data_IF_541963921201
#
_entry.id   IF_541963921201
#
_cell.length_a   1.000
_cell.length_b   1.000
_cell.length_c   1.000
_cell.angle_alpha   90.00
_cell.angle_beta   90.00
_cell.angle_gamma   90.00
#
_symmetry.space_group_name_H-M   'P 1'
#
loop_
_entity.id
_entity.type
_entity.pdbx_description
1 polymer ?
#
# COMPACT_ATOMS: atom_id res chain seq x y z
N UNK A 1 -5.16 -44.10 11.60
CA UNK A 1 -4.51 -43.66 10.12
C UNK A 1 -5.23 -41.91 9.55
N UNK A 2 -6.39 -41.90 10.02
CA UNK A 2 -6.85 -40.45 10.03
C UNK A 2 -5.90 -39.54 10.92
N UNK A 3 -5.93 -40.07 12.13
CA UNK A 3 -5.03 -38.94 12.99
C UNK A 3 -3.10 -38.82 13.01
N UNK A 4 -2.81 -39.80 12.02
CA UNK A 4 -1.84 -39.40 11.15
C UNK A 4 -1.83 -38.15 9.72
N UNK A 5 -2.43 -38.15 9.05
CA UNK A 5 -3.00 -37.43 8.30
C UNK A 5 -3.41 -36.05 8.76
N UNK A 6 -4.30 -35.76 9.60
CA UNK A 6 -4.38 -34.38 10.59
C UNK A 6 -3.25 -33.66 11.10
N UNK A 7 -2.43 -34.96 11.83
CA UNK A 7 -1.02 -33.81 12.17
C UNK A 7 0.10 -33.37 11.08
N UNK A 8 -0.14 -34.10 10.30
CA UNK A 8 0.96 -34.17 9.09
C UNK A 8 0.27 -33.02 8.24
N UNK A 9 -1.28 -32.78 8.02
CA UNK A 9 -1.98 -31.25 7.92
C UNK A 9 -1.55 -30.26 8.43
N UNK A 10 -1.50 -30.81 10.17
CA UNK A 10 -1.30 -29.75 10.74
C UNK A 10 0.36 -28.63 10.78
N UNK A 11 1.40 -29.75 10.66
CA UNK A 11 2.37 -29.65 10.27
C UNK A 11 2.66 -28.52 9.35
N UNK A 12 2.24 -29.00 8.22
CA UNK A 12 2.29 -28.10 6.78
C UNK A 12 1.95 -26.88 6.79
N UNK A 13 0.69 -26.72 7.76
CA UNK A 13 -0.12 -25.26 7.18
C UNK A 13 0.63 -24.14 8.51
N UNK A 14 1.45 -25.13 9.24
CA UNK A 14 2.01 -23.99 10.56
C UNK A 14 3.52 -23.49 10.06
N UNK A 15 4.12 -24.64 8.84
CA UNK A 15 5.09 -24.05 8.40
C UNK A 15 4.90 -23.05 7.09
N UNK A 16 3.62 -23.10 6.40
CA UNK A 16 2.95 -21.91 5.72
C UNK A 16 2.99 -20.66 6.13
N UNK A 17 2.82 -20.58 7.78
CA UNK A 17 2.18 -19.56 8.63
C UNK A 17 3.58 -19.04 8.99
N UNK A 18 4.23 -19.64 9.24
CA UNK A 18 5.69 -19.52 9.64
C UNK A 18 6.41 -18.39 8.94
N UNK A 19 6.45 -19.10 7.46
CA UNK A 19 6.91 -18.52 5.88
C UNK A 19 6.23 -17.41 5.88
N UNK A 20 4.46 -16.71 5.72
CA UNK A 20 4.11 -15.95 5.65
C UNK A 20 4.45 -15.35 6.36
N UNK A 21 4.57 -15.19 7.37
CA UNK A 21 4.66 -14.06 8.76
C UNK A 21 6.40 -13.98 8.40
N UNK A 22 7.53 -14.27 8.33
CA UNK A 22 8.83 -14.09 8.23
C UNK A 22 8.87 -13.42 6.61
N UNK A 23 8.26 -13.34 6.05
CA UNK A 23 8.36 -13.17 4.19
C UNK A 23 7.65 -11.86 4.57
N UNK A 24 6.22 -11.67 5.48
CA UNK A 24 5.93 -10.21 5.39
C UNK A 24 6.72 -9.24 6.55
N UNK A 25 7.47 -9.70 7.47
CA UNK A 25 8.31 -9.50 8.63
C UNK A 25 9.30 -8.24 7.62
N UNK A 26 9.85 -9.28 6.88
CA UNK A 26 11.27 -8.94 6.38
C UNK A 26 10.98 -7.95 4.79
N UNK A 27 9.82 -8.44 4.57
CA UNK A 27 9.11 -7.25 3.49
C UNK A 27 9.23 -5.57 4.30
N UNK A 28 8.36 -5.90 5.24
CA UNK A 28 8.44 -4.54 6.02
C UNK A 28 9.25 -3.81 6.69
N UNK A 29 9.97 -4.39 7.35
CA UNK A 29 11.16 -3.97 8.04
C UNK A 29 12.34 -3.67 7.03
N UNK A 30 12.26 -3.87 5.72
CA UNK A 30 13.26 -3.18 4.52
C UNK A 30 12.70 -2.64 3.75
N UNK A 31 11.44 -2.63 3.22
CA UNK A 31 11.13 -1.81 2.31
C UNK A 31 11.02 -0.47 2.53
N UNK A 32 11.76 0.16 2.01
CA UNK A 32 11.61 1.60 1.87
C UNK A 32 11.38 2.21 0.25
N UNK A 33 10.22 3.41 0.41
CA UNK A 33 9.77 3.98 -1.08
C UNK A 33 8.41 4.13 -1.54
N UNK A 34 7.96 3.34 -0.60
CA UNK A 34 6.04 3.53 -0.40
C UNK A 34 5.39 2.07 -1.03
N UNK A 35 4.39 2.28 -1.17
CA UNK A 35 3.41 0.71 -1.64
C UNK A 35 3.44 0.04 -2.71
N UNK A 36 3.87 0.80 -3.77
CA UNK A 36 4.55 0.58 -5.05
C UNK A 36 5.67 -0.95 -5.15
N UNK A 37 6.58 -0.61 -4.31
CA UNK A 37 8.04 -1.30 -4.09
C UNK A 37 7.37 -2.95 -3.20
N UNK A 38 6.71 -2.44 -2.61
CA UNK A 38 6.41 -3.63 -1.65
C UNK A 38 5.93 -4.83 -2.31
N UNK A 39 4.60 -4.03 -3.66
CA UNK A 39 4.09 -4.63 -4.11
C UNK A 39 4.74 -5.61 -5.11
N UNK A 40 5.83 -5.33 -5.69
CA UNK A 40 6.78 -5.62 -6.52
C UNK A 40 7.90 -6.93 -5.58
N UNK A 41 8.13 -6.21 -4.64
CA UNK A 41 8.61 -7.51 -3.40
C UNK A 41 7.78 -8.60 -3.33
N UNK A 42 6.20 -8.59 -3.10
CA UNK A 42 5.15 -9.51 -2.58
C UNK A 42 5.29 -10.44 -3.70
N UNK A 43 5.75 -9.92 -5.07
CA UNK A 43 5.12 -10.43 -6.28
C UNK A 43 6.19 -11.48 -6.88
N UNK A 44 7.92 -10.69 -6.28
CA UNK A 44 9.17 -11.71 -6.03
C UNK A 44 8.81 -12.59 -4.96
N UNK A 45 8.44 -12.58 -4.38
CA UNK A 45 8.52 -13.73 -2.89
C UNK A 45 7.79 -14.58 -3.59
N UNK A 46 6.30 -14.55 -3.26
CA UNK A 46 4.86 -14.93 -3.31
C UNK A 46 5.27 -15.85 -4.64
N UNK A 47 5.06 -15.47 -5.99
CA UNK A 47 5.01 -15.86 -7.35
C UNK A 47 6.34 -16.58 -8.03
N UNK A 48 7.68 -15.59 -7.60
CA UNK A 48 8.77 -16.23 -8.54
C UNK A 48 9.99 -17.19 -7.51
N UNK A 49 9.74 -16.93 -6.20
CA UNK A 49 10.30 -17.69 -5.25
C UNK A 49 9.82 -18.96 -4.74
N UNK A 50 8.26 -18.95 -4.17
CA UNK A 50 7.60 -19.44 -3.20
C UNK A 50 6.66 -20.31 -4.45
N UNK A 51 5.91 -19.81 -5.75
CA UNK A 51 5.61 -20.45 -6.70
C UNK A 51 3.99 -20.63 -5.84
N UNK A 52 3.34 -19.88 -4.96
CA UNK A 52 2.11 -20.13 -4.42
C UNK A 52 1.54 -19.13 -4.54
N UNK A 53 1.81 -18.31 -5.54
CA UNK A 53 0.15 -17.66 -6.34
C UNK A 53 1.05 -17.20 -7.99
N UNK A 54 -0.39 -17.21 -9.05
CA UNK A 54 0.19 -17.36 -9.89
C UNK A 54 0.32 -15.45 -10.76
N UNK A 55 0.68 -15.33 -11.63
CA UNK A 55 1.16 -13.77 -11.97
C UNK A 55 -0.22 -13.09 -11.82
N UNK A 56 -0.95 -14.05 -12.56
CA UNK A 56 -2.20 -13.01 -13.00
C UNK A 56 -3.18 -12.83 -11.71
N UNK A 57 -3.45 -13.73 -11.35
CA UNK A 57 -3.80 -13.82 -9.45
C UNK A 57 -2.77 -12.79 -9.06
N UNK A 58 -1.66 -12.74 -8.81
CA UNK A 58 -0.89 -11.50 -7.81
C UNK A 58 -1.70 -9.95 -8.26
N UNK A 59 -1.79 -9.97 -9.51
CA UNK A 59 -2.01 -8.56 -10.08
C UNK A 59 -4.14 -8.37 -9.63
N UNK A 60 -4.32 -9.22 -9.60
CA UNK A 60 -5.70 -9.02 -9.12
C UNK A 60 -5.93 -8.85 -7.47
N UNK A 61 -5.05 -9.49 -6.97
CA UNK A 61 -5.05 -9.51 -5.17
C UNK A 61 -4.27 -7.90 -4.82
N UNK A 62 -3.47 -7.27 -5.85
CA UNK A 62 -2.73 -5.99 -6.15
C UNK A 62 -4.18 -5.22 -6.12
N UNK A 63 -4.76 -4.94 -7.16
CA UNK A 63 -5.81 -4.53 -7.50
C UNK A 63 -6.53 -4.32 -6.33
N UNK A 64 -7.06 -5.39 -5.54
CA UNK A 64 -7.87 -5.46 -4.13
C UNK A 64 -7.03 -4.32 -3.29
N UNK A 65 -6.20 -4.68 -3.23
CA UNK A 65 -5.51 -4.22 -1.99
C UNK A 65 -4.95 -2.79 -2.17
N UNK A 66 -5.34 -2.47 -3.36
CA UNK A 66 -5.45 -0.79 -3.91
C UNK A 66 -6.47 -0.24 -3.81
N UNK A 67 -7.86 -0.90 -4.06
CA UNK A 67 -8.50 -0.18 -3.63
C UNK A 67 -9.34 0.18 -2.21
N UNK A 68 -8.59 -1.18 -1.13
CA UNK A 68 -9.11 -0.24 -0.14
C UNK A 68 -8.31 0.55 0.62
N UNK A 69 -9.03 1.39 1.57
CA UNK A 69 -8.14 2.68 2.21
C UNK A 69 -7.30 2.12 3.14
N UNK A 70 -5.98 2.70 2.77
CA UNK A 70 -5.09 2.48 3.88
C UNK A 70 -3.67 2.07 3.35
N UNK A 71 -2.95 1.37 4.06
CA UNK A 71 -1.61 1.16 3.73
C UNK A 71 -1.46 0.20 3.24
N UNK A 72 -0.80 0.08 1.58
CA UNK A 72 -0.92 -0.90 0.50
C UNK A 72 -0.18 -1.91 0.90
N UNK A 73 1.10 -2.02 1.43
CA UNK A 73 1.19 -2.96 2.34
C UNK A 73 0.45 -4.13 3.07
N UNK A 74 -0.02 -3.38 4.44
CA UNK A 74 -0.88 -3.66 5.09
C UNK A 74 -2.01 -4.68 4.50
N UNK A 75 -2.70 -3.74 3.43
CA UNK A 75 -3.89 -4.35 2.73
C UNK A 75 -3.48 -5.26 1.73
N UNK A 76 -2.03 -5.58 1.00
CA UNK A 76 -1.46 -6.61 0.46
C UNK A 76 -1.14 -7.46 1.26
N UNK A 77 -0.83 -7.34 2.51
CA UNK A 77 -0.71 -8.58 3.10
C UNK A 77 -2.08 -9.34 3.60
N UNK A 78 -2.35 -8.75 4.31
CA UNK A 78 -4.39 -9.35 4.19
C UNK A 78 -4.75 -10.15 3.17
N UNK A 79 -4.86 -9.44 1.86
CA UNK A 79 -5.22 -9.88 0.77
C UNK A 79 -4.48 -11.17 0.52
N UNK A 80 -3.22 -11.02 0.54
CA UNK A 80 -2.22 -12.47 0.43
C UNK A 80 -2.59 -13.74 1.45
N UNK A 81 -2.24 -13.36 2.51
CA UNK A 81 -2.61 -14.16 3.94
C UNK A 81 -3.45 -14.95 4.11
N UNK A 82 -5.02 -14.03 3.67
CA UNK A 82 -6.47 -14.67 2.81
C UNK A 82 -6.29 -16.27 2.35
N UNK A 83 -5.64 -15.37 0.65
CA UNK A 83 -5.55 -16.74 -0.19
C UNK A 83 -4.28 -17.58 0.16
N UNK A 84 -3.84 -18.02 1.00
CA UNK A 84 -2.64 -18.41 0.91
C UNK A 84 -3.09 -19.26 2.39
N UNK A 85 -3.83 -19.26 3.65
CA UNK A 85 -3.85 -19.44 4.80
C UNK A 85 -5.11 -18.86 5.62
N UNK A 86 -6.44 -18.47 4.50
CA UNK A 86 -7.60 -18.04 5.55
C UNK A 86 -7.63 -17.61 6.58
N UNK A 87 -8.09 -17.22 7.58
CA UNK A 87 -8.13 -16.09 8.56
C UNK A 87 -6.69 -16.13 9.24
N UNK A 88 -6.32 -16.88 9.70
CA UNK A 88 -4.99 -17.98 10.04
C UNK A 88 -3.47 -17.00 9.52
N UNK A 89 -4.07 -16.99 8.00
CA UNK A 89 -2.84 -16.28 7.23
C UNK A 89 -3.30 -14.64 7.39
N UNK A 90 -3.99 -14.25 7.12
CA UNK A 90 -4.52 -13.26 7.30
C UNK A 90 -3.66 -12.24 8.90
N UNK A 91 -4.53 -12.83 10.27
CA UNK A 91 -3.76 -12.14 11.24
C UNK A 91 -1.84 -13.01 11.33
N UNK A 92 -1.95 -13.51 10.60
CA UNK A 92 -0.14 -14.31 10.76
C UNK A 92 0.09 -13.02 9.64
N UNK A 93 0.15 -12.59 8.75
CA UNK A 93 0.72 -11.66 7.37
C UNK A 93 0.69 -10.02 8.28
N UNK A 94 -0.80 -9.87 8.77
CA UNK A 94 -0.35 -8.68 10.12
C UNK A 94 0.23 -7.99 10.85
N UNK A 95 0.38 -9.48 11.84
CA UNK A 95 1.46 -9.58 12.68
C UNK A 95 2.63 -9.40 11.97
N UNK A 96 3.36 -10.41 11.14
CA UNK A 96 4.53 -9.82 10.49
C UNK A 96 4.91 -8.60 9.70
N UNK A 97 4.06 -8.03 9.15
CA UNK A 97 3.61 -6.69 8.87
C UNK A 97 3.45 -5.51 9.61
N UNK A 98 3.25 -5.40 10.66
CA UNK A 98 2.93 -4.45 11.51
C UNK A 98 4.02 -5.05 12.94
N UNK A 99 4.53 -5.50 13.23
CA UNK A 99 5.50 -5.61 14.27
C UNK A 99 6.73 -4.81 13.90
N UNK A 100 7.43 -4.90 12.56
CA UNK A 100 8.78 -4.32 12.18
C UNK A 100 8.71 -2.99 12.85
N UNK A 101 7.64 -1.68 11.86
CA UNK A 101 7.61 -0.41 11.91
C UNK A 101 7.44 -0.19 13.71
N UNK A 102 6.52 -1.16 14.06
CA UNK A 102 6.49 -1.14 15.26
C UNK A 102 7.47 -1.17 16.79
N UNK A 103 7.86 -2.10 16.59
CA UNK A 103 9.41 -2.14 17.56
C UNK A 103 10.05 -1.14 17.00
N UNK A 104 10.59 -1.02 15.79
CA UNK A 104 11.48 0.35 15.41
C UNK A 104 11.17 1.66 16.20
N UNK A 105 9.97 1.96 16.57
CA UNK A 105 9.19 3.42 16.31
C UNK A 105 9.46 3.16 18.19
N UNK A 106 8.90 1.95 19.12
CA UNK A 106 8.93 2.02 20.49
C UNK A 106 10.55 1.62 20.45
N UNK A 107 11.64 1.36 20.06
CA UNK A 107 12.89 1.19 20.19
C UNK A 107 13.60 2.70 20.42
N UNK A 108 12.88 3.47 19.25
CA UNK A 108 13.35 5.07 18.61
C UNK A 108 12.70 6.27 20.11
N UNK A 109 11.70 5.64 20.27
CA UNK A 109 11.05 6.20 21.43
C UNK A 109 11.33 6.03 22.74
N UNK A 110 11.78 4.92 23.28
CA UNK A 110 12.75 4.53 24.28
C UNK A 110 13.38 5.19 24.45
N UNK A 111 14.38 5.44 23.73
CA UNK A 111 15.98 6.30 23.23
C UNK A 111 15.96 7.60 22.61
N UNK A 112 14.60 8.09 22.60
CA UNK A 112 14.50 9.57 21.61
C UNK A 112 15.31 10.56 22.87
N UNK A 113 15.40 10.64 24.54
CA UNK A 113 15.87 11.57 24.92
C UNK A 113 17.78 11.57 24.88
N UNK A 114 18.10 10.71 24.94
CA UNK A 114 19.52 9.96 24.66
C UNK A 114 19.91 10.44 23.36
N UNK A 115 19.06 10.21 22.15
CA UNK A 115 19.39 11.03 20.55
C UNK A 115 18.82 12.15 21.03
N UNK A 116 17.67 12.86 21.35
CA UNK A 116 17.79 14.56 21.16
C UNK A 116 19.20 15.04 21.94
N UNK A 117 19.69 15.34 22.87
CA UNK A 117 20.91 15.37 23.89
C UNK A 117 22.36 15.26 22.74
N UNK A 118 22.30 14.39 21.50
CA UNK A 118 22.97 14.57 20.94
C UNK A 118 23.49 15.08 19.66
N UNK A 119 24.21 16.27 19.14
CA UNK A 119 24.46 16.75 18.01
C UNK A 119 24.59 15.88 16.98
N UNK A 120 24.59 14.96 16.91
CA UNK A 120 25.63 14.17 15.78
C UNK A 120 23.91 13.75 14.80
N UNK A 121 23.38 12.89 15.86
CA UNK A 121 21.91 11.90 15.99
C UNK A 121 21.20 13.17 15.58
N UNK A 122 20.70 14.18 16.00
CA UNK A 122 20.10 15.42 15.27
C UNK A 122 20.21 15.76 14.09
N UNK A 123 21.56 15.66 13.32
CA UNK A 123 22.16 16.15 12.51
C UNK A 123 21.58 15.02 11.06
N UNK A 124 21.72 13.54 11.82
CA UNK A 124 21.29 12.17 10.89
C UNK A 124 19.70 12.79 10.66
N UNK A 125 19.53 12.88 11.79
CA UNK A 125 17.48 12.99 11.95
C UNK A 125 17.10 14.00 10.76
N UNK A 126 17.67 15.20 10.85
CA UNK A 126 17.90 16.05 10.00
C UNK A 126 17.96 15.52 8.43
N UNK A 127 19.17 14.93 8.15
CA UNK A 127 19.43 14.73 7.11
C UNK A 127 18.25 13.61 6.53
N UNK A 128 17.90 12.58 7.37
CA UNK A 128 16.88 11.71 7.12
C UNK A 128 15.38 12.46 7.05
N UNK A 129 14.95 13.45 7.51
CA UNK A 129 13.95 14.63 7.21
C UNK A 129 14.07 14.74 6.13
N UNK A 130 14.99 15.55 5.21
CA UNK A 130 15.05 15.32 4.05
C UNK A 130 15.05 14.96 2.52
N UNK A 131 15.82 13.27 3.39
CA UNK A 131 15.15 12.40 2.42
C UNK A 131 13.77 11.98 2.02
N UNK A 132 13.17 11.81 3.19
CA UNK A 132 11.73 11.62 3.30
C UNK A 132 11.31 12.92 2.36
N UNK A 133 11.28 13.96 2.61
CA UNK A 133 11.21 14.97 1.52
C UNK A 133 10.86 14.82 0.51
N UNK A 134 12.52 14.80 0.05
CA UNK A 134 12.55 14.12 -1.28
C UNK A 134 12.09 12.62 -2.16
N UNK A 135 11.70 11.97 -1.34
CA UNK A 135 10.55 10.48 -1.24
C UNK A 135 9.13 11.30 -1.60
N UNK A 136 8.81 11.94 -0.35
CA UNK A 136 7.48 12.48 -1.03
C UNK A 136 7.34 13.49 -2.67
N UNK A 137 8.62 14.50 -2.63
CA UNK A 137 8.51 15.23 -3.86
C UNK A 137 8.38 13.94 -5.16
N UNK A 138 8.84 13.00 -5.31
CA UNK A 138 9.33 12.06 -6.41
C UNK A 138 8.02 11.40 -6.65
N UNK A 139 7.42 11.01 -5.99
CA UNK A 139 6.47 10.46 -5.60
C UNK A 139 5.17 10.97 -6.35
N UNK A 140 4.60 12.70 -5.15
CA UNK A 140 4.19 13.65 -6.10
C UNK A 140 4.44 14.05 -8.08
N UNK A 141 5.15 14.07 -7.84
CA UNK A 141 6.05 13.97 -9.61
C UNK A 141 5.81 12.82 -10.45
N UNK A 142 5.93 11.54 -9.83
CA UNK A 142 5.09 10.47 -10.71
C UNK A 142 3.71 10.32 -11.16
N UNK A 143 3.06 10.96 -9.69
CA UNK A 143 1.35 10.89 -10.10
C UNK A 143 1.28 11.83 -10.40
N UNK A 144 1.64 13.45 -10.97
CA UNK A 144 1.18 14.19 -11.74
C UNK A 144 1.99 13.93 -12.52
N UNK A 145 2.98 13.71 -13.12
CA UNK A 145 3.07 12.89 -14.29
C UNK A 145 2.12 12.13 -15.52
N UNK A 146 1.91 10.73 -14.26
CA UNK A 146 0.94 10.29 -15.01
C UNK A 146 -0.49 10.89 -15.64
N UNK A 147 -1.22 11.61 -14.83
CA UNK A 147 -2.27 12.47 -14.95
C UNK A 147 -1.98 13.22 -15.97
N UNK A 148 -0.59 13.73 -16.40
CA UNK A 148 -0.51 14.56 -17.69
C UNK A 148 -0.11 13.84 -18.70
N UNK A 149 0.49 12.78 -18.64
CA UNK A 149 0.34 11.88 -19.88
C UNK A 149 -1.12 11.12 -20.34
N UNK A 150 -1.69 11.52 -19.27
CA UNK A 150 -3.82 10.43 -19.79
C UNK A 150 -4.23 11.88 -20.71
N UNK A 151 -3.51 13.36 -20.66
CA UNK A 151 -4.69 13.87 -21.76
C UNK A 151 -5.37 14.37 -21.14
N UNK A 152 -6.42 14.07 -19.72
CA UNK A 152 -7.63 14.32 -19.81
C UNK A 152 -7.86 15.52 -18.79
N UNK A 153 -8.20 16.83 -19.71
CA UNK A 153 -8.04 18.10 -18.98
C UNK A 153 -8.85 17.98 -18.18
N UNK A 154 -9.92 17.08 -17.41
CA UNK A 154 -10.98 17.20 -16.31
C UNK A 154 -9.68 16.97 -15.25
N UNK A 155 -9.31 15.90 -15.13
CA UNK A 155 -7.97 15.54 -14.08
C UNK A 155 -7.05 16.75 -14.23
N UNK A 156 -6.76 16.87 -15.06
CA UNK A 156 -5.79 18.07 -14.99
C UNK A 156 -5.92 19.74 -14.64
N UNK A 157 -7.43 19.96 -14.60
CA UNK A 157 -7.90 21.21 -13.78
C UNK A 157 -8.55 20.94 -12.04
N UNK A 158 -8.66 19.34 -11.94
CA UNK A 158 -9.27 19.06 -10.53
C UNK A 158 -7.41 18.97 -10.09
N UNK A 159 -6.45 18.27 -10.60
CA UNK A 159 -5.48 18.17 -9.76
C UNK A 159 -5.28 19.68 -9.53
N UNK A 160 -4.57 21.01 -10.50
CA UNK A 160 -4.12 22.12 -10.17
C UNK A 160 -5.12 22.79 -9.31
N UNK A 161 -6.16 22.53 -9.38
CA UNK A 161 -7.54 23.00 -8.34
C UNK A 161 -7.05 22.77 -7.04
N UNK A 162 -6.88 20.89 -6.61
CA UNK A 162 -6.95 20.97 -5.45
C UNK A 162 -5.34 21.40 -5.05
N UNK A 163 -4.69 21.38 -5.49
CA UNK A 163 -3.29 22.09 -5.27
C UNK A 163 -3.41 23.37 -4.62
N UNK A 164 -4.29 24.37 -5.54
CA UNK A 164 -4.00 25.77 -5.31
C UNK A 164 -5.21 25.69 -3.81
N UNK A 165 -6.13 25.50 -4.12
CA UNK A 165 -6.96 25.02 -2.58
C UNK A 165 -6.70 24.70 -1.58
N UNK A 166 -5.41 23.98 -1.47
CA UNK A 166 -5.14 23.21 -0.31
C UNK A 166 -4.05 24.25 0.27
N UNK A 167 -2.99 24.90 -0.85
CA UNK A 167 -1.92 25.73 -0.31
C UNK A 167 -2.16 27.08 -0.64
N UNK A 168 -2.80 27.59 -1.30
CA UNK A 168 -3.15 28.97 -1.09
C UNK A 168 -4.57 29.18 -0.24
N UNK A 169 -5.61 28.39 -0.19
CA UNK A 169 -6.58 28.72 0.62
C UNK A 169 -6.49 28.16 2.49
N UNK A 170 -5.37 27.22 2.15
CA UNK A 170 -5.56 26.25 3.59
C UNK A 170 -6.60 25.68 3.75
N UNK A 171 -7.50 25.52 2.86
CA UNK A 171 -8.37 24.35 3.05
C UNK A 171 -8.19 22.59 3.86
N UNK A 172 -9.15 22.26 4.41
CA UNK A 172 -8.50 21.55 4.95
C UNK A 172 -9.20 19.64 4.03
N UNK A 173 -7.54 19.39 3.42
CA UNK A 173 -7.61 18.61 3.00
C UNK A 173 -8.88 17.10 2.24
N UNK A 174 -9.43 16.88 3.89
CA UNK A 174 -10.34 15.54 3.43
C UNK A 174 -12.24 16.68 2.91
N UNK A 175 -12.02 18.37 2.52
CA UNK A 175 -12.93 19.07 1.89
C UNK A 175 -12.91 18.49 0.53
N UNK A 176 -11.41 18.18 0.22
CA UNK A 176 -10.75 18.20 -1.37
C UNK A 176 -11.24 17.19 -1.65
N UNK A 177 -11.15 16.09 -0.85
CA UNK A 177 -10.95 14.76 -1.18
C UNK A 177 -12.11 14.25 -1.77
N UNK A 178 -13.40 15.19 -0.89
CA UNK A 178 -14.46 14.78 -0.79
C UNK A 178 -14.98 15.47 -2.03
N UNK A 179 -14.77 16.48 -2.36
CA UNK A 179 -15.39 17.02 -3.37
C UNK A 179 -14.61 16.23 -5.17
N UNK A 180 -13.41 16.03 -5.36
CA UNK A 180 -12.72 15.50 -6.27
C UNK A 180 -13.75 14.24 -6.39
N UNK A 181 -13.27 13.37 -5.13
CA UNK A 181 -14.84 11.96 -5.08
C UNK A 181 -15.72 12.55 -5.85
N UNK A 182 -16.37 13.01 -5.57
CA UNK A 182 -17.86 13.63 -5.96
C UNK A 182 -17.85 13.95 -7.56
N UNK A 183 -17.08 14.60 -7.62
CA UNK A 183 -17.04 14.95 -9.21
C UNK A 183 -16.39 13.66 -10.27
N UNK A 184 -15.78 13.00 -9.48
CA UNK A 184 -15.39 11.64 -9.92
C UNK A 184 -16.08 10.61 -10.23
N UNK A 185 -17.09 10.52 -9.47
CA UNK A 185 -18.18 9.40 -9.36
C UNK A 185 -19.75 10.33 -10.73
N UNK A 186 -19.77 11.79 -10.43
CA UNK A 186 -20.36 12.30 -11.06
C UNK A 186 -20.27 11.69 -12.60
N UNK A 187 -18.53 11.82 -12.96
CA UNK A 187 -18.06 11.51 -14.65
C UNK A 187 -18.39 10.31 -14.79
N UNK A 188 -17.96 9.36 -14.16
CA UNK A 188 -18.24 7.52 -14.33
C UNK A 188 -19.49 7.66 -14.04
N UNK A 189 -20.57 8.10 -13.82
CA UNK A 189 -22.30 8.03 -14.10
C UNK A 189 -22.50 8.15 -15.72
N UNK A 190 -21.90 9.94 -15.68
CA UNK A 190 -21.86 10.02 -16.88
C UNK A 190 -21.69 9.46 -18.81
N UNK A 191 -20.14 9.10 -17.90
CA UNK A 191 -19.72 8.40 -19.11
C UNK A 191 -20.57 6.91 -18.76
N UNK A 192 -21.14 6.53 -18.52
CA UNK A 192 -21.56 5.13 -18.33
C UNK A 192 -23.43 5.03 -18.57
N UNK A 193 -24.02 6.47 -18.63
CA UNK A 193 -25.11 6.56 -19.28
C UNK A 193 -25.01 7.31 -20.89
N UNK A 194 -24.41 8.05 -21.17
CA UNK A 194 -23.70 7.62 -22.58
C UNK A 194 -22.97 6.42 -23.18
N UNK A 195 -22.18 5.99 -22.85
CA UNK A 195 -22.01 4.47 -23.45
C UNK A 195 -22.85 3.63 -23.65
N UNK A 196 -24.42 3.61 -22.57
CA UNK A 196 -25.48 2.90 -22.58
C UNK A 196 -26.37 3.26 -23.91
N UNK A 197 -26.12 5.12 -24.05
CA UNK A 197 -27.49 5.05 -25.06
C UNK A 197 -26.58 5.27 -26.67
N UNK A 198 -25.56 4.93 -26.87
CA UNK A 198 -24.82 4.30 -27.76
C UNK A 198 -24.87 3.20 -28.19
N UNK A 199 -25.08 2.15 -27.32
CA UNK A 199 -25.28 1.03 -28.16
C UNK A 199 -26.99 0.50 -28.29
N UNK A 200 -28.07 1.56 -27.30
CA UNK A 200 -29.37 1.07 -27.80
C UNK A 200 -29.99 1.46 -29.64
N UNK A 201 -28.57 2.80 -29.78
CA UNK A 201 -29.06 3.15 -31.40
C UNK A 201 -28.02 2.25 -32.59
N UNK A 202 -27.57 1.14 -32.42
CA UNK A 202 -27.06 0.06 -33.07
C UNK A 202 -27.93 -0.90 -33.17
#
# INVERSE_FOLDING_TARGET
>A
MEEQQEKTQGKKQDKKLWKIFWSTFYLSAFTFGGGYVIVSLMKKKFVDEYHWIEEEEMLDLVAIAQSAPGAIAVNGAIVIGYKLAGIAGILTAIAGTVIPPFLIISILSAGYQAFRSNQIISLMLEGMQAGVGAVIASVTYDMGAGIVKKKDALSYVLMVGAFITSCVFEVNVVYVILICGIVGVLRALIEKKITKKGSEEK
#
